data_IF_372992099046
#
_entry.id   IF_372992099046
#
_cell.length_a   1.000
_cell.length_b   1.000
_cell.length_c   1.000
_cell.angle_alpha   90.00
_cell.angle_beta   90.00
_cell.angle_gamma   90.00
#
_symmetry.space_group_name_H-M   'P 1'
#
loop_
_entity.id
_entity.type
_entity.pdbx_description
1 polymer ?
#
# COMPACT_ATOMS: atom_id res chain seq x y z
N UNK A 1 27.97 -41.59 10.75
CA UNK A 1 29.35 -41.64 9.86
C UNK A 1 28.61 -41.72 8.55
N UNK A 2 27.99 -41.05 8.05
CA UNK A 2 28.51 -39.09 7.82
C UNK A 2 27.31 -38.65 7.21
N UNK A 3 26.34 -37.66 7.75
CA UNK A 3 26.33 -36.32 8.09
C UNK A 3 26.97 -35.64 6.20
N UNK A 4 25.71 -34.76 6.27
CA UNK A 4 25.84 -33.46 5.26
C UNK A 4 25.35 -33.56 4.49
N UNK A 5 23.89 -33.61 3.49
CA UNK A 5 23.54 -32.94 2.31
C UNK A 5 23.93 -31.60 2.33
N UNK A 6 25.46 -31.41 1.79
CA UNK A 6 26.06 -29.99 1.65
C UNK A 6 25.36 -28.88 1.00
N UNK A 7 24.78 -27.84 1.83
CA UNK A 7 24.36 -26.70 1.28
C UNK A 7 25.12 -26.64 -0.13
N UNK A 8 24.23 -25.91 -1.25
CA UNK A 8 24.45 -25.53 -2.73
C UNK A 8 25.09 -24.01 -2.15
N UNK A 9 26.22 -23.74 -1.84
CA UNK A 9 26.69 -22.52 -1.83
C UNK A 9 26.48 -21.45 -2.90
N UNK A 10 25.52 -20.54 -3.01
CA UNK A 10 25.33 -19.82 -4.33
C UNK A 10 26.27 -19.30 -5.27
N UNK A 11 26.20 -20.21 -6.23
CA UNK A 11 27.63 -19.78 -6.78
C UNK A 11 27.68 -18.37 -7.69
N UNK A 12 27.07 -17.70 -7.33
CA UNK A 12 27.54 -16.37 -8.02
C UNK A 12 26.48 -14.92 -7.29
N UNK A 13 27.35 -14.32 -6.96
CA UNK A 13 26.18 -13.06 -6.30
C UNK A 13 25.01 -12.68 -6.96
N UNK A 14 25.13 -13.00 -8.45
CA UNK A 14 23.82 -12.59 -8.43
C UNK A 14 22.57 -13.61 -8.20
N UNK A 15 22.68 -14.74 -7.86
CA UNK A 15 21.86 -15.93 -6.88
C UNK A 15 21.40 -14.68 -5.29
N UNK A 16 22.29 -14.52 -4.76
CA UNK A 16 22.02 -13.52 -3.44
C UNK A 16 21.24 -12.55 -3.71
N UNK A 17 21.03 -12.27 -4.70
CA UNK A 17 20.55 -10.85 -5.43
C UNK A 17 19.87 -10.75 -6.57
N UNK A 18 18.58 -10.98 -6.54
CA UNK A 18 17.10 -10.86 -7.15
C UNK A 18 16.85 -9.01 -7.60
N UNK A 19 17.19 -8.89 -8.34
CA UNK A 19 16.91 -7.40 -8.83
C UNK A 19 16.23 -7.33 -10.13
N UNK A 20 15.13 -7.32 -9.16
CA UNK A 20 13.55 -6.60 -10.57
C UNK A 20 13.66 -5.76 -10.97
N UNK A 21 14.15 -4.92 -12.33
CA UNK A 21 13.87 -4.14 -12.88
C UNK A 21 12.64 -3.82 -12.81
N UNK A 22 11.74 -4.56 -12.68
CA UNK A 22 10.09 -4.08 -13.15
C UNK A 22 9.68 -3.33 -12.02
N UNK A 23 8.87 -2.36 -12.00
CA UNK A 23 8.09 -1.79 -10.54
C UNK A 23 7.57 -2.97 -10.27
N UNK A 24 7.47 -3.05 -8.93
CA UNK A 24 6.86 -3.80 -8.39
C UNK A 24 5.46 -3.51 -8.15
N UNK A 25 5.36 -1.96 -7.85
CA UNK A 25 3.87 -1.35 -7.84
C UNK A 25 3.41 -0.65 -8.86
N UNK A 26 2.89 -0.18 -9.41
CA UNK A 26 2.35 1.24 -10.41
C UNK A 26 0.93 1.45 -9.74
N UNK A 27 0.83 3.18 -9.63
CA UNK A 27 -0.46 3.72 -8.92
C UNK A 27 -0.93 4.41 -10.10
N UNK A 28 -1.74 4.67 -10.84
CA UNK A 28 -2.45 5.71 -11.55
C UNK A 28 -3.74 6.35 -10.74
N UNK A 29 -3.34 7.27 -10.06
CA UNK A 29 -4.57 8.46 -9.23
C UNK A 29 -4.80 9.22 -9.95
N UNK A 30 -6.21 9.48 -10.19
CA UNK A 30 -6.72 10.69 -10.49
C UNK A 30 -7.75 11.66 -9.31
N UNK A 31 -7.23 12.67 -9.52
CA UNK A 31 -8.09 13.83 -8.45
C UNK A 31 -8.63 14.84 -9.12
N UNK A 32 -10.17 15.14 -8.64
CA UNK A 32 -10.76 16.20 -8.77
C UNK A 32 -11.97 16.78 -7.91
N UNK A 33 -11.62 18.27 -7.87
CA UNK A 33 -12.38 18.72 -6.48
C UNK A 33 -13.74 19.43 -7.32
N UNK A 34 -14.78 18.81 -6.39
CA UNK A 34 -16.23 18.91 -6.91
C UNK A 34 -17.10 19.45 -5.72
N UNK A 35 -17.25 21.18 -5.71
CA UNK A 35 -18.51 21.07 -4.48
C UNK A 35 -17.94 20.86 -3.17
N UNK A 36 -16.69 21.10 -2.34
CA UNK A 36 -15.87 21.11 -1.73
C UNK A 36 -15.84 20.05 -1.14
N UNK A 37 -15.61 18.64 -2.07
CA UNK A 37 -15.49 17.71 -1.84
C UNK A 37 -13.92 17.19 -2.81
N UNK A 38 -13.13 16.19 -2.28
CA UNK A 38 -12.48 16.03 -3.28
C UNK A 38 -12.58 14.32 -3.59
N UNK A 39 -12.93 14.15 -4.94
CA UNK A 39 -13.20 12.70 -5.49
C UNK A 39 -11.81 12.00 -6.55
N UNK A 40 -11.19 11.34 -5.71
CA UNK A 40 -10.19 10.17 -6.62
C UNK A 40 -10.59 9.31 -7.26
N UNK A 41 -9.99 8.56 -7.73
CA UNK A 41 -9.84 7.29 -8.52
C UNK A 41 -8.41 6.58 -8.19
N UNK A 42 -8.54 5.65 -7.88
CA UNK A 42 -6.85 4.84 -7.70
C UNK A 42 -7.09 3.56 -8.63
N UNK A 43 -6.13 3.53 -9.23
CA UNK A 43 -5.81 1.87 -9.85
C UNK A 43 -4.28 1.87 -9.24
N UNK A 44 -4.42 0.47 -9.02
CA UNK A 44 -3.54 -0.11 -8.18
C UNK A 44 -2.70 -1.31 -9.14
N UNK A 45 -1.88 -1.20 -9.45
CA UNK A 45 -0.76 -2.93 -9.88
C UNK A 45 -0.35 -3.20 -9.27
N UNK A 46 0.12 -4.14 -8.81
CA UNK A 46 1.28 -4.99 -7.91
C UNK A 46 1.57 -6.59 -8.84
N UNK A 47 2.94 -6.18 -9.52
CA UNK A 47 3.20 -6.90 -10.54
C UNK A 47 4.05 -8.47 -9.79
N UNK A 48 4.57 -8.09 -8.72
CA UNK A 48 5.38 -9.52 -7.66
C UNK A 48 5.08 -9.22 -6.44
N UNK A 49 4.78 -10.57 -6.27
CA UNK A 49 4.70 -12.02 -6.54
C UNK A 49 3.14 -12.30 -6.41
N UNK A 50 2.05 -11.28 -6.12
CA UNK A 50 0.93 -11.23 -6.41
C UNK A 50 -0.01 -11.47 -7.72
N UNK A 51 0.42 -10.66 -8.39
CA UNK A 51 0.38 -10.20 -9.94
C UNK A 51 -1.34 -9.67 -9.40
N UNK A 52 -1.55 -8.54 -8.81
CA UNK A 52 -3.26 -8.34 -8.10
C UNK A 52 -3.37 -6.86 -9.23
N UNK A 53 -4.75 -6.49 -9.66
CA UNK A 53 -5.11 -5.00 -9.74
C UNK A 53 -5.93 -4.76 -8.63
N UNK A 54 -6.18 -3.52 -8.36
CA UNK A 54 -7.17 -2.61 -7.88
C UNK A 54 -7.47 -1.31 -7.98
N UNK A 55 -9.11 -0.99 -8.34
CA UNK A 55 -9.60 -0.12 -8.30
C UNK A 55 -10.09 0.35 -7.09
N UNK A 56 -10.21 2.04 -6.66
CA UNK A 56 -10.79 2.24 -5.64
C UNK A 56 -10.78 3.78 -5.74
N UNK A 57 -12.35 3.93 -5.65
CA UNK A 57 -12.91 5.11 -5.88
C UNK A 57 -12.64 5.76 -4.09
N UNK A 58 -12.15 6.80 -3.93
CA UNK A 58 -11.97 7.43 -2.57
C UNK A 58 -12.80 9.20 -2.89
N UNK A 59 -13.69 9.59 -1.72
CA UNK A 59 -14.18 10.57 -1.55
C UNK A 59 -13.68 11.08 0.04
N UNK A 60 -12.95 12.43 -0.03
CA UNK A 60 -13.07 13.24 1.22
C UNK A 60 -13.51 14.84 0.81
N UNK A 61 -13.67 15.20 2.31
CA UNK A 61 -14.17 16.89 2.46
C UNK A 61 -12.30 17.66 1.88
N UNK A 62 -12.66 18.84 1.66
CA UNK A 62 -11.96 20.09 1.20
C UNK A 62 -11.78 20.58 2.52
N UNK A 63 -12.82 20.52 3.38
CA UNK A 63 -12.79 21.48 4.94
C UNK A 63 -12.34 20.45 6.05
N UNK A 64 -11.23 21.20 6.58
CA UNK A 64 -10.53 20.59 7.58
C UNK A 64 -11.31 19.96 8.83
N UNK A 65 -12.71 20.66 9.01
CA UNK A 65 -13.48 20.21 9.98
C UNK A 65 -13.92 19.03 9.69
N UNK A 66 -13.84 18.36 8.45
CA UNK A 66 -14.57 17.31 7.86
C UNK A 66 -13.61 16.33 7.93
N UNK A 67 -13.73 15.55 9.06
CA UNK A 67 -11.84 14.53 9.28
C UNK A 67 -12.35 12.91 8.85
N UNK A 68 -13.34 13.04 7.37
CA UNK A 68 -13.64 11.63 6.75
C UNK A 68 -12.76 11.70 5.96
N UNK A 69 -12.55 9.96 5.45
CA UNK A 69 -12.58 9.52 3.87
C UNK A 69 -13.00 8.37 3.85
N UNK A 70 -14.41 8.48 2.68
CA UNK A 70 -15.09 7.42 1.72
C UNK A 70 -13.77 6.82 0.78
N UNK A 71 -14.09 5.54 1.22
CA UNK A 71 -13.58 4.19 -0.25
C UNK A 71 -14.37 3.50 -0.17
N UNK A 72 -14.39 3.31 -1.68
CA UNK A 72 -15.02 1.86 -2.57
C UNK A 72 -14.28 1.29 -3.44
N UNK A 73 -14.15 -0.07 -3.30
CA UNK A 73 -13.29 -0.90 -3.85
C UNK A 73 -14.41 -1.98 -4.51
N UNK A 74 -14.75 -1.86 -6.07
CA UNK A 74 -15.44 -2.33 -6.69
C UNK A 74 -15.72 -3.89 -6.76
N UNK A 75 -14.11 -4.04 -7.32
CA UNK A 75 -13.76 -5.44 -7.30
C UNK A 75 -14.42 -6.66 -6.18
N UNK A 76 -13.89 -5.85 -5.10
CA UNK A 76 -13.89 -6.44 -3.69
C UNK A 76 -15.18 -6.35 -2.94
N UNK A 77 -15.86 -5.18 -3.24
CA UNK A 77 -17.01 -4.83 -2.85
C UNK A 77 -17.17 -4.35 -1.92
N UNK A 78 -16.31 -4.37 -1.29
CA UNK A 78 -16.45 -2.84 -0.38
C UNK A 78 -16.19 -1.68 -0.03
N UNK A 79 -17.06 -1.79 1.37
CA UNK A 79 -17.23 0.03 1.04
C UNK A 79 -16.96 0.51 1.99
N UNK A 80 -16.35 1.66 2.77
CA UNK A 80 -15.46 1.98 3.78
C UNK A 80 -15.60 3.63 4.10
N UNK A 81 -16.13 3.83 5.60
CA UNK A 81 -15.57 4.98 5.61
C UNK A 81 -14.96 4.93 6.75
N UNK A 82 -13.84 6.27 6.72
CA UNK A 82 -12.40 5.91 7.80
C UNK A 82 -12.56 7.54 8.33
N UNK A 83 -11.95 7.58 9.55
CA UNK A 83 -11.30 9.21 9.74
C UNK A 83 -10.20 9.52 9.45
N UNK A 84 -10.42 10.84 9.72
CA UNK A 84 -8.56 10.99 9.50
C UNK A 84 -8.12 10.54 10.39
N UNK A 85 -6.68 10.09 10.05
CA UNK A 85 -5.89 9.52 11.48
C UNK A 85 -5.85 10.83 12.54
N UNK A 86 -6.03 10.53 13.72
CA UNK A 86 -5.83 10.59 14.86
C UNK A 86 -4.73 10.34 15.51
N UNK A 87 -3.88 11.25 15.62
CA UNK A 87 -1.91 11.80 16.26
C UNK A 87 -2.40 10.96 17.74
N UNK A 88 -1.97 9.51 18.31
CA UNK A 88 -1.87 9.49 19.31
C UNK A 88 -0.97 10.12 20.46
N UNK A 89 -0.12 9.86 19.78
CA UNK A 89 1.74 10.03 20.43
C UNK A 89 2.34 11.12 19.14
N UNK A 90 3.61 11.57 19.65
CA UNK A 90 4.26 12.15 18.52
C UNK A 90 4.74 10.77 16.98
N UNK A 91 4.56 9.68 17.57
CA UNK A 91 5.04 8.40 17.17
C UNK A 91 4.06 7.26 16.49
N UNK A 92 2.61 7.85 16.88
CA UNK A 92 1.85 6.74 16.81
C UNK A 92 0.08 7.48 16.24
N UNK A 93 0.06 7.21 15.16
CA UNK A 93 -1.82 7.53 15.13
C UNK A 93 -3.08 6.16 14.96
N UNK A 94 -4.09 6.63 15.42
CA UNK A 94 -5.19 5.70 15.18
C UNK A 94 -6.24 6.21 14.30
N UNK A 95 -6.48 5.38 13.33
CA UNK A 95 -7.53 5.44 12.05
C UNK A 95 -8.70 4.14 12.68
N UNK A 96 -9.87 5.18 12.59
CA UNK A 96 -11.13 4.28 12.81
C UNK A 96 -12.01 4.30 11.34
N UNK A 97 -12.88 3.69 11.68
CA UNK A 97 -14.00 3.62 10.73
C UNK A 97 -14.92 2.64 10.56
N UNK A 98 -16.23 2.45 10.07
CA UNK A 98 -16.46 1.26 9.83
C UNK A 98 -16.81 1.02 8.08
N UNK A 99 -16.72 -0.72 8.14
CA UNK A 99 -16.57 -1.43 6.34
C UNK A 99 -17.94 -1.88 6.52
N UNK A 100 -18.38 -2.18 5.14
CA UNK A 100 -19.20 -3.13 4.62
C UNK A 100 -18.30 -3.79 3.56
N UNK A 101 -18.93 -5.10 3.61
CA UNK A 101 -18.28 -6.25 2.29
C UNK A 101 -19.62 -6.55 1.52
N UNK A 102 -20.11 -6.17 1.10
CA UNK A 102 -21.05 -7.03 -0.03
C UNK A 102 -21.02 -8.33 -0.45
N UNK A 103 -20.07 -8.75 -0.75
CA UNK A 103 -19.97 -9.90 -1.07
C UNK A 103 -19.65 -10.65 0.25
N UNK A 104 -19.69 -10.78 1.21
CA UNK A 104 -19.55 -11.55 2.52
C UNK A 104 -20.35 -11.29 3.33
N UNK A 105 -21.35 -10.25 2.85
CA UNK A 105 -22.09 -9.44 3.63
C UNK A 105 -22.60 -9.04 4.97
N UNK A 106 -20.95 -8.78 5.52
CA UNK A 106 -20.38 -8.40 6.85
C UNK A 106 -20.66 -6.92 6.87
N UNK A 107 -21.04 -6.60 8.15
CA UNK A 107 -20.75 -5.12 8.57
C UNK A 107 -19.18 -5.12 9.65
N UNK A 108 -18.65 -4.27 9.66
CA UNK A 108 -17.33 -4.52 10.65
C UNK A 108 -16.48 -2.98 11.01
N UNK A 109 -16.21 -2.76 12.21
CA UNK A 109 -15.24 -2.10 12.75
C UNK A 109 -13.82 -1.97 12.06
N UNK A 110 -13.61 -0.84 11.91
CA UNK A 110 -12.25 -0.74 11.06
C UNK A 110 -11.24 -0.45 11.96
N UNK A 111 -10.43 -0.49 12.37
CA UNK A 111 -9.35 0.45 13.59
C UNK A 111 -7.37 -0.40 12.59
N UNK A 112 -7.13 1.15 12.82
CA UNK A 112 -5.86 0.63 12.13
C UNK A 112 -4.59 1.62 13.25
N UNK A 113 -3.43 1.16 13.61
CA UNK A 113 -2.52 1.92 14.48
C UNK A 113 -1.84 1.79 13.59
N UNK A 114 -1.28 3.32 13.49
CA UNK A 114 0.24 3.56 12.73
C UNK A 114 1.15 4.17 13.23
N UNK A 115 2.68 3.40 13.16
CA UNK A 115 3.94 4.34 13.52
C UNK A 115 4.49 4.71 12.36
N UNK A 116 5.38 5.62 12.70
CA UNK A 116 6.41 5.92 11.61
C UNK A 116 8.09 5.62 12.20
N UNK A 117 7.97 4.62 13.01
CA UNK A 117 9.64 3.85 13.31
C UNK A 117 9.78 2.89 12.34
N UNK A 118 9.26 2.46 11.81
CA UNK A 118 9.91 1.35 10.23
C UNK A 118 10.16 0.36 10.63
N UNK A 119 9.26 -0.72 11.31
CA UNK A 119 9.19 -2.01 12.37
C UNK A 119 8.68 -3.41 11.58
N UNK A 120 9.32 -3.53 10.02
CA UNK A 120 8.83 -4.68 10.00
C UNK A 120 9.82 -6.01 9.87
N UNK A 121 11.04 -5.51 10.41
CA UNK A 121 12.26 -6.54 10.90
C UNK A 121 12.79 -7.01 9.33
N UNK A 122 12.55 -6.57 8.23
CA UNK A 122 12.88 -6.83 7.04
C UNK A 122 13.64 -5.35 6.62
N UNK A 123 15.51 -6.10 6.49
CA UNK A 123 15.91 -4.54 5.87
C UNK A 123 15.64 -5.05 4.45
N UNK A 124 15.13 -3.76 3.70
CA UNK A 124 14.01 -3.64 2.45
C UNK A 124 14.25 -1.94 1.96
N UNK A 125 14.96 -1.62 0.59
CA UNK A 125 14.87 -0.43 -0.07
C UNK A 125 13.79 -0.02 -0.33
N UNK A 126 12.78 1.14 -0.21
CA UNK A 126 12.00 1.24 -1.29
C UNK A 126 12.19 2.37 -2.26
N UNK A 127 11.94 2.62 -2.83
CA UNK A 127 11.66 3.94 -4.12
C UNK A 127 10.75 4.01 -4.78
N UNK A 128 9.90 5.33 -4.93
CA UNK A 128 8.69 5.65 -4.74
C UNK A 128 8.63 6.70 -5.88
N UNK A 129 8.93 6.62 -6.78
CA UNK A 129 8.75 7.90 -8.00
C UNK A 129 7.34 8.27 -8.27
N UNK A 130 7.40 9.13 -8.48
CA UNK A 130 5.58 10.44 -8.45
C UNK A 130 5.91 11.56 -9.83
N UNK A 131 5.33 10.82 -10.71
CA UNK A 131 5.17 11.82 -12.22
C UNK A 131 3.92 12.70 -12.25
N UNK A 132 3.37 14.11 -12.36
CA UNK A 132 2.29 14.31 -12.50
C UNK A 132 2.26 14.32 -14.30
N UNK A 133 1.44 13.89 -14.54
CA UNK A 133 1.09 13.90 -16.32
C UNK A 133 0.19 14.90 -16.20
N UNK A 134 -1.40 15.32 -15.69
CA UNK A 134 -1.79 16.62 -15.59
C UNK A 134 -2.14 17.15 -14.67
N UNK A 135 -2.85 18.37 -14.82
CA UNK A 135 -3.45 18.58 -13.28
C UNK A 135 -4.62 17.87 -12.82
N UNK A 136 -4.59 17.45 -11.88
CA UNK A 136 -5.34 16.48 -10.83
C UNK A 136 -4.97 14.60 -11.52
N UNK A 137 -3.73 14.37 -11.95
CA UNK A 137 -3.31 13.12 -12.16
C UNK A 137 -2.09 12.76 -12.20
N UNK A 138 -1.50 11.88 -11.24
CA UNK A 138 -0.12 11.57 -10.98
C UNK A 138 -0.46 9.68 -11.62
N UNK A 139 1.24 9.44 -11.95
CA UNK A 139 1.83 8.20 -12.07
C UNK A 139 2.56 8.04 -11.17
N UNK A 140 2.61 7.03 -10.10
CA UNK A 140 3.40 6.54 -9.02
C UNK A 140 3.95 5.29 -10.00
N UNK A 141 5.19 4.94 -9.94
CA UNK A 141 5.94 3.19 -9.93
C UNK A 141 7.01 3.08 -8.52
N UNK A 142 6.49 2.17 -7.97
CA UNK A 142 7.85 1.67 -6.83
C UNK A 142 8.31 0.43 -7.00
N UNK A 143 9.52 0.80 -6.90
CA UNK A 143 11.04 -0.35 -7.19
C UNK A 143 10.97 -1.11 -5.32
N UNK A 144 10.93 -2.39 -5.12
CA UNK A 144 11.25 -2.57 -3.38
C UNK A 144 12.48 -4.10 -4.24
N UNK A 145 13.46 -3.73 -3.07
CA UNK A 145 15.12 -4.43 -2.94
C UNK A 145 14.65 -4.79 -1.39
N UNK A 146 14.54 -6.15 -1.42
CA UNK A 146 14.03 -7.00 -0.15
C UNK A 146 15.68 -7.75 -0.32
N UNK A 147 16.48 -7.15 1.27
CA UNK A 147 17.53 -8.33 1.11
C UNK A 147 17.11 -9.22 2.40
N UNK A 148 17.93 -10.22 1.66
CA UNK A 148 18.02 -11.88 2.99
C UNK A 148 19.24 -11.44 3.35
N UNK A 149 18.97 -11.54 4.64
CA UNK A 149 20.81 -11.54 5.29
C UNK A 149 20.31 -13.35 5.52
N UNK A 150 21.38 -14.39 4.69
CA UNK A 150 21.24 -15.51 4.77
C UNK A 150 21.68 -15.51 6.20
N UNK A 151 20.81 -16.70 6.93
CA UNK A 151 21.63 -16.97 8.43
C UNK A 151 22.68 -18.27 7.89
N UNK A 152 23.91 -17.50 8.34
CA UNK A 152 24.98 -18.79 8.30
C UNK A 152 24.97 -19.95 9.24
#
# INVERSE_FOLDING_TARGET
MDAGSNGEEPTSWEELYNINLIPSELFLKFRKEIEGIRVGFNFEFYNAPINEFQGKIVLKPLSPERRWKFMYEPIHQDVRVLSKKIPVTKFLSLQVGIGHNFQSHATGWNWKLTTCLGGDGISRIQNKTSLGLFPGMDLRFGWRADYGFGYW
#
